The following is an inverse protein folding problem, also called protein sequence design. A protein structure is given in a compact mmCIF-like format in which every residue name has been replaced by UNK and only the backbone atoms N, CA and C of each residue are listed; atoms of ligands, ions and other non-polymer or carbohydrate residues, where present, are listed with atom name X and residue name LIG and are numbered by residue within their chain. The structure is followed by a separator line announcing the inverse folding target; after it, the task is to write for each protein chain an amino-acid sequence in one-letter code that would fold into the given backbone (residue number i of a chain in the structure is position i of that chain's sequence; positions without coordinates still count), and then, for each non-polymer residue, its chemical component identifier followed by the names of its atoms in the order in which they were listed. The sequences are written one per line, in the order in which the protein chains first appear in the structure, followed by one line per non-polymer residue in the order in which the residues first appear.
data_IF_774563534454
#
_entry.id   IF_774563534454
#
_cell.length_a   1.000
_cell.length_b   1.000
_cell.length_c   1.000
_cell.angle_alpha   90.00
_cell.angle_beta   90.00
_cell.angle_gamma   90.00
#
_symmetry.space_group_name_H-M   'P 1'
#
loop_
_entity.id
_entity.type
_entity.pdbx_description
1 polymer ?
#
# COMPACT_ATOMS: atom_id res chain seq x y z
N UNK A 1 13.34 -9.10 -14.35
CA UNK A 1 12.09 -8.02 -13.63
C UNK A 1 12.56 -6.88 -12.78
N UNK A 2 12.59 -5.68 -13.01
CA UNK A 2 13.41 -4.61 -12.03
C UNK A 2 12.50 -4.76 -11.05
N UNK A 3 12.36 -4.77 -9.59
CA UNK A 3 11.54 -4.62 -8.71
C UNK A 3 11.49 -3.04 -8.50
N UNK A 4 10.20 -2.07 -8.83
CA UNK A 4 9.97 -0.93 -7.60
C UNK A 4 10.35 -0.98 -6.48
N UNK A 5 11.50 -0.47 -5.85
CA UNK A 5 11.66 -0.13 -4.86
C UNK A 5 10.94 1.58 -4.12
N UNK A 6 9.78 0.93 -3.57
CA UNK A 6 9.21 1.77 -2.89
C UNK A 6 9.76 2.46 -1.93
N UNK A 7 9.99 3.67 -1.89
CA UNK A 7 10.35 4.17 -0.08
C UNK A 7 9.59 3.87 1.15
N UNK A 8 10.43 3.72 2.06
CA UNK A 8 9.68 3.11 3.13
C UNK A 8 8.43 4.45 3.58
N UNK A 9 9.09 5.53 2.79
CA UNK A 9 7.41 6.51 3.67
C UNK A 9 5.97 6.27 2.40
N UNK A 10 6.61 6.58 1.06
CA UNK A 10 5.72 5.74 0.22
C UNK A 10 4.74 4.78 0.82
N UNK A 11 5.45 3.83 1.49
CA UNK A 11 4.69 2.19 2.14
C UNK A 11 3.75 2.55 2.97
N UNK A 12 4.35 3.25 3.94
CA UNK A 12 3.32 4.35 4.72
C UNK A 12 2.47 5.06 4.75
N UNK A 13 2.92 5.83 3.85
CA UNK A 13 1.57 7.03 3.35
C UNK A 13 0.70 5.91 2.44
N UNK A 14 0.88 4.94 1.92
CA UNK A 14 -0.01 3.89 1.31
C UNK A 14 -1.03 3.36 2.00
N UNK A 15 0.03 2.88 3.45
CA UNK A 15 -0.89 2.03 3.97
C UNK A 15 -1.83 3.38 5.28
N UNK A 16 -1.77 4.19 5.10
CA UNK A 16 -2.41 5.47 5.68
C UNK A 16 -3.07 5.96 5.63
N UNK A 17 -3.57 5.98 3.81
CA UNK A 17 -4.48 6.13 2.90
C UNK A 17 -5.46 5.11 3.21
N UNK A 18 -4.93 3.76 3.16
CA UNK A 18 -5.87 2.53 3.09
C UNK A 18 -6.64 2.45 4.19
N UNK A 19 -6.24 2.95 5.36
CA UNK A 19 -6.43 2.32 6.66
C UNK A 19 -7.65 3.91 7.30
N UNK A 20 -7.48 5.21 6.50
CA UNK A 20 -7.87 6.34 6.89
C UNK A 20 -9.24 6.45 5.79
N UNK A 21 -8.98 6.24 4.37
CA UNK A 21 -10.04 6.02 3.38
C UNK A 21 -11.36 5.87 4.13
N UNK A 22 -10.94 4.32 4.19
CA UNK A 22 -12.45 3.19 4.56
C UNK A 22 -12.40 2.82 3.31
N UNK A 23 -11.76 2.83 2.18
CA UNK A 23 -11.58 2.10 0.96
C UNK A 23 -11.36 0.92 0.96
N UNK A 24 -11.55 -0.05 0.25
CA UNK A 24 -10.89 -1.11 -0.04
C UNK A 24 -9.75 -1.79 -0.83
N UNK A 25 -8.65 -2.26 -0.20
CA UNK A 25 -8.00 -1.96 -1.02
C UNK A 25 -7.06 -2.88 -2.20
N UNK A 26 -8.05 -2.91 -3.14
CA UNK A 26 -7.93 -3.13 -4.44
C UNK A 26 -7.98 -1.66 -5.17
N UNK A 27 -8.95 -1.01 -4.47
CA UNK A 27 -9.39 0.28 -5.10
C UNK A 27 -7.89 1.35 -4.25
N UNK A 28 -7.41 1.27 -3.21
CA UNK A 28 -6.37 2.23 -3.19
C UNK A 28 -4.94 1.44 -3.45
N UNK A 29 -4.54 0.23 -4.25
CA UNK A 29 -3.75 -0.16 -5.04
C UNK A 29 -3.81 0.08 -6.38
N UNK A 30 -4.72 0.47 -6.73
CA UNK A 30 -5.46 0.98 -8.16
C UNK A 30 -4.85 2.35 -8.53
N UNK A 31 -5.80 2.86 -7.18
CA UNK A 31 -5.23 4.31 -7.17
C UNK A 31 -3.70 4.85 -7.14
N UNK A 32 -2.79 4.44 -6.31
CA UNK A 32 -1.34 3.65 -6.01
C UNK A 32 -0.76 3.32 -7.34
N UNK A 33 -1.26 2.64 -8.13
CA UNK A 33 -0.62 1.94 -9.27
C UNK A 33 0.41 0.96 -8.58
N UNK A 34 0.15 0.35 -7.69
CA UNK A 34 0.77 -0.68 -7.06
C UNK A 34 -0.04 -2.31 -7.19
N UNK A 35 0.12 -3.45 -6.87
CA UNK A 35 -0.10 -4.53 -7.00
C UNK A 35 -1.11 -4.47 -5.56
N UNK A 36 -2.35 -5.08 -5.36
CA UNK A 36 -2.97 -4.98 -4.39
C UNK A 36 -2.27 -6.17 -3.10
N UNK A 37 -1.44 -7.44 -3.76
CA UNK A 37 -0.69 -8.18 -2.79
C UNK A 37 0.13 -7.21 -2.31
N UNK A 38 0.91 -6.64 -2.67
CA UNK A 38 1.76 -6.01 -2.06
C UNK A 38 1.64 -4.96 -0.85
N UNK A 39 0.67 -4.00 -1.60
CA UNK A 39 -0.52 -3.25 -0.60
C UNK A 39 -0.52 -4.15 0.86
N UNK A 40 -0.99 -4.97 0.87
CA UNK A 40 -1.93 -6.28 1.88
C UNK A 40 -0.69 -6.33 2.82
N UNK A 41 0.39 -6.97 2.02
CA UNK A 41 2.04 -6.96 2.73
C UNK A 41 1.89 -5.81 3.52
N UNK A 42 2.14 -4.67 2.70
CA UNK A 42 2.43 -3.51 3.75
C UNK A 42 1.54 -3.28 4.90
N UNK A 43 0.71 -3.29 4.31
CA UNK A 43 -0.66 -3.31 5.46
C UNK A 43 -0.02 -4.07 6.74
N UNK A 44 0.25 -5.74 6.39
CA UNK A 44 0.83 -6.36 7.51
C UNK A 44 1.72 -5.80 8.44
N UNK A 45 2.42 -5.23 7.74
CA UNK A 45 4.39 -5.09 8.27
C UNK A 45 4.06 -3.69 9.15
N UNK A 46 3.10 -2.87 8.71
CA UNK A 46 2.71 -1.30 9.28
C UNK A 46 1.67 -1.06 10.27
N UNK A 47 1.08 -2.35 10.41
CA UNK A 47 0.12 -2.35 11.36
C UNK A 47 0.31 -2.94 12.81
N UNK A 48 1.26 -2.58 13.43
CA UNK A 48 2.02 -2.60 14.55
C UNK A 48 1.16 -1.12 15.63
#
# INVERSE_FOLDING_TARGET
MKQREFTGEFKREAVRILTTSGRGISSVAEDLGIGKLTLDRWRRNFAE
#
